data_IF_703697779820
#
_entry.id   IF_703697779820
#
_cell.length_a   1.000
_cell.length_b   1.000
_cell.length_c   1.000
_cell.angle_alpha   90.00
_cell.angle_beta   90.00
_cell.angle_gamma   90.00
#
_symmetry.space_group_name_H-M   'P 1'
#
loop_
_entity.id
_entity.type
_entity.pdbx_description
1 polymer ?
#
# COMPACT_ATOMS: atom_id res chain seq x y z
N UNK A 1 0.29 -17.55 12.86
CA UNK A 1 0.46 -16.44 12.16
C UNK A 1 -0.33 -15.59 11.05
N UNK A 2 -1.62 -16.78 10.56
CA UNK A 2 -2.28 -15.66 10.06
C UNK A 2 -3.56 -15.22 10.77
N UNK A 3 -3.35 -15.57 11.86
CA UNK A 3 -4.70 -14.84 13.14
C UNK A 3 -3.79 -13.76 13.34
N UNK A 4 -2.76 -13.42 13.27
CA UNK A 4 -2.78 -11.53 13.59
C UNK A 4 -2.68 -11.42 12.59
N UNK A 5 -2.76 -10.94 11.21
CA UNK A 5 -3.30 -10.16 10.56
C UNK A 5 -5.52 -10.10 10.36
N UNK A 6 -6.07 -11.30 10.72
CA UNK A 6 -7.43 -11.42 10.95
C UNK A 6 -7.24 -10.63 12.24
N UNK A 7 -6.98 -10.65 13.61
CA UNK A 7 -7.33 -9.94 14.72
C UNK A 7 -7.28 -8.31 14.35
N UNK A 8 -5.63 -8.40 13.39
CA UNK A 8 -5.67 -6.58 13.02
C UNK A 8 -6.49 -6.00 12.22
N UNK A 9 -7.00 -6.70 11.31
CA UNK A 9 -8.27 -6.32 10.40
C UNK A 9 -9.44 -6.52 10.66
N UNK A 10 -9.57 -6.92 11.84
CA UNK A 10 -10.99 -6.89 12.52
C UNK A 10 -11.30 -5.80 13.84
N UNK A 11 -9.83 -5.34 14.64
CA UNK A 11 -9.44 -4.32 14.70
C UNK A 11 -10.03 -3.06 14.22
N UNK A 12 -9.22 -3.05 12.90
CA UNK A 12 -9.31 -1.97 11.96
C UNK A 12 -10.93 -1.53 11.92
N UNK A 13 -11.71 -2.77 11.56
CA UNK A 13 -13.09 -2.59 11.24
C UNK A 13 -13.61 -2.19 12.27
N UNK A 14 -13.32 -2.77 13.62
CA UNK A 14 -14.00 -2.16 15.03
C UNK A 14 -14.06 -1.22 15.09
N UNK A 15 -12.89 0.08 14.64
CA UNK A 15 -12.33 0.91 15.18
C UNK A 15 -11.98 1.98 13.92
N UNK A 16 -12.79 2.30 12.88
CA UNK A 16 -12.77 2.23 11.97
C UNK A 16 -12.12 4.56 11.74
N UNK A 17 -12.86 5.13 12.69
CA UNK A 17 -12.38 6.59 12.88
C UNK A 17 -10.98 6.79 13.78
N UNK A 18 -10.15 5.58 14.41
CA UNK A 18 -9.13 5.68 14.89
C UNK A 18 -7.98 5.70 13.72
N UNK A 19 -8.23 4.97 12.97
CA UNK A 19 -7.55 4.63 11.53
C UNK A 19 -7.46 5.63 10.82
N UNK A 20 -8.82 6.26 10.76
CA UNK A 20 -9.27 7.53 9.42
C UNK A 20 -8.40 8.37 9.84
N UNK A 21 -7.63 8.91 10.84
CA UNK A 21 -6.83 9.89 10.57
C UNK A 21 -5.33 9.55 10.69
N UNK A 22 -4.65 7.95 10.48
CA UNK A 22 -3.20 7.56 10.51
C UNK A 22 -2.87 8.04 8.60
N UNK A 23 -1.64 8.76 9.12
CA UNK A 23 -1.02 9.25 8.40
C UNK A 23 0.46 8.19 7.65
N UNK A 24 0.65 7.77 8.79
CA UNK A 24 1.40 6.61 8.60
C UNK A 24 1.10 5.06 9.70
N UNK A 25 1.36 3.94 8.68
CA UNK A 25 1.02 2.61 9.10
C UNK A 25 2.67 1.95 8.78
N UNK A 26 2.82 1.42 9.88
CA UNK A 26 3.84 -0.02 10.01
C UNK A 26 3.91 -0.91 10.41
N UNK A 27 3.90 -2.03 9.59
CA UNK A 27 3.21 -3.14 9.90
C UNK A 27 4.68 -4.18 9.65
N UNK A 28 4.69 -5.42 10.60
CA UNK A 28 5.83 -6.18 10.58
C UNK A 28 5.85 -7.64 11.40
N UNK A 29 6.25 -8.65 10.42
CA UNK A 29 6.04 -9.95 10.68
C UNK A 29 4.14 -10.34 10.90
N UNK A 30 3.79 -9.85 9.70
CA UNK A 30 2.31 -10.17 9.22
C UNK A 30 2.23 -10.65 8.03
N UNK A 31 1.44 -12.15 8.12
CA UNK A 31 0.86 -12.83 6.89
C UNK A 31 -0.58 -11.96 6.23
N UNK A 32 0.20 -10.84 5.56
CA UNK A 32 -0.50 -10.07 4.87
C UNK A 32 -1.10 -10.53 3.68
N UNK A 33 -2.21 -11.11 2.87
CA UNK A 33 -3.11 -10.95 1.71
C UNK A 33 -3.48 -9.51 1.19
N UNK A 34 -3.73 -9.70 0.02
CA UNK A 34 -3.90 -8.55 -1.08
C UNK A 34 -5.30 -7.87 0.08
N UNK A 35 -6.16 -9.09 0.28
CA UNK A 35 -7.67 -8.79 0.76
C UNK A 35 -7.27 -8.13 2.60
N UNK A 36 -6.04 -8.10 3.24
CA UNK A 36 -5.89 -7.76 4.22
C UNK A 36 -5.21 -6.31 4.20
N UNK A 37 -4.76 -5.79 3.24
CA UNK A 37 -3.82 -5.01 3.06
C UNK A 37 -5.31 -3.21 2.02
N UNK A 38 -6.35 -4.59 1.80
CA UNK A 38 -7.27 -3.69 0.68
C UNK A 38 -8.15 -3.00 2.18
N UNK A 39 -8.27 -3.69 3.19
CA UNK A 39 -9.32 -3.62 4.39
C UNK A 39 -8.41 -2.70 5.34
N UNK A 40 -6.95 -2.79 5.39
CA UNK A 40 -6.46 -1.61 6.26
C UNK A 40 -6.38 -0.20 5.20
N UNK A 41 -5.92 -0.44 3.98
CA UNK A 41 -6.71 0.94 3.46
C UNK A 41 -8.10 1.78 3.45
N UNK A 42 -8.31 0.78 3.26
CA UNK A 42 -9.69 1.09 3.74
C UNK A 42 -10.56 1.92 4.70
N UNK A 43 -9.84 1.67 5.80
CA UNK A 43 -10.46 2.43 6.80
C UNK A 43 -9.12 3.32 6.98
N UNK A 44 -7.59 3.67 6.52
CA UNK A 44 -6.82 4.50 6.72
C UNK A 44 -7.08 5.37 5.87
N UNK A 45 -8.35 6.10 5.72
CA UNK A 45 -8.17 7.33 4.40
C UNK A 45 -7.21 8.16 3.95
N UNK A 46 -6.69 8.52 5.72
CA UNK A 46 -5.44 9.40 5.47
C UNK A 46 -4.38 8.88 5.22
N UNK A 47 -4.15 7.64 4.91
CA UNK A 47 -2.73 7.14 4.69
C UNK A 47 -2.14 7.63 3.96
N UNK A 48 -0.76 8.14 3.76
CA UNK A 48 0.26 8.65 3.20
C UNK A 48 1.88 7.38 3.19
N UNK A 49 1.80 6.70 4.15
CA UNK A 49 3.48 6.27 4.21
C UNK A 49 3.19 4.66 4.60
N UNK A 50 2.79 3.48 3.80
CA UNK A 50 2.80 1.98 4.43
C UNK A 50 4.33 1.36 4.29
N UNK A 51 4.57 1.05 5.20
CA UNK A 51 5.81 0.01 5.64
C UNK A 51 5.11 -1.28 5.61
N UNK A 52 5.88 -2.46 4.99
CA UNK A 52 5.84 -3.85 4.87
C UNK A 52 7.05 -4.32 5.41
N UNK A 53 7.21 -4.65 6.27
CA UNK A 53 8.49 -5.37 6.92
C UNK A 53 8.68 -6.65 6.88
N UNK A 54 9.40 -7.85 6.82
CA UNK A 54 8.67 -9.20 6.79
C UNK A 54 7.20 -9.77 6.98
N UNK A 55 6.80 -8.85 5.59
CA UNK A 55 5.32 -9.80 5.71
C UNK A 55 5.34 -10.59 3.99
N UNK A 56 4.51 -11.55 4.64
CA UNK A 56 4.43 -12.33 2.99
C UNK A 56 2.81 -13.25 3.36
N UNK A 57 2.34 -13.66 2.15
CA UNK A 57 1.02 -14.10 1.90
C UNK A 57 0.98 -15.60 1.95
N UNK A 58 2.26 -15.79 1.56
CA UNK A 58 2.49 -17.54 1.04
C UNK A 58 2.32 -17.62 -0.57
N UNK A 59 1.16 -16.77 -1.22
CA UNK A 59 1.63 -16.82 -2.67
C UNK A 59 1.89 -16.06 -3.75
N UNK A 60 2.93 -15.21 -2.46
CA UNK A 60 3.95 -14.15 -2.89
C UNK A 60 3.63 -13.59 -4.43
N UNK A 61 2.24 -12.91 -4.11
CA UNK A 61 1.73 -11.87 -5.05
C UNK A 61 1.07 -10.92 -4.16
N UNK A 62 0.89 -9.57 -3.98
CA UNK A 62 0.11 -8.01 -3.44
C UNK A 62 -0.16 -7.22 -4.39
N UNK A 63 -1.42 -7.45 -4.18
CA UNK A 63 -2.22 -6.41 -4.95
C UNK A 63 -2.77 -4.88 -4.32
N UNK A 64 -2.60 -4.24 -4.00
CA UNK A 64 -2.47 -2.54 -3.50
C UNK A 64 -3.65 -2.06 -3.98
N UNK A 65 -4.63 -1.95 -4.20
CA UNK A 65 -5.74 -0.81 -4.36
C UNK A 65 -5.98 0.64 -4.02
N UNK A 66 -5.13 1.77 -4.86
CA UNK A 66 -5.14 2.73 -3.79
C UNK A 66 -6.26 4.16 -4.31
N UNK A 67 -7.61 3.20 -5.21
CA UNK A 67 -8.55 4.06 -5.97
C UNK A 67 -9.32 4.09 -5.09
N UNK A 68 -9.86 3.11 -4.49
CA UNK A 68 -10.96 2.96 -3.27
C UNK A 68 -11.13 3.48 -2.20
N UNK A 69 -9.67 3.45 -1.69
CA UNK A 69 -9.17 2.67 -0.24
C UNK A 69 -8.09 3.85 0.76
N UNK A 70 -7.11 3.81 -0.38
CA UNK A 70 -5.74 5.14 0.65
C UNK A 70 -5.83 6.20 -0.59
N UNK A 71 -6.51 7.44 -0.91
CA UNK A 71 -6.20 8.43 -2.45
C UNK A 71 -4.87 9.33 -1.77
N UNK A 72 -4.79 9.05 -0.47
CA UNK A 72 -3.34 9.54 -0.14
C UNK A 72 -2.02 9.29 -0.34
N UNK A 73 -2.10 7.73 -0.57
CA UNK A 73 -0.42 6.86 -0.44
C UNK A 73 0.15 7.47 -1.41
N UNK A 74 1.16 7.68 -1.02
CA UNK A 74 2.73 8.50 -1.16
C UNK A 74 3.91 7.64 -1.39
N UNK A 75 3.89 6.54 0.13
CA UNK A 75 4.64 6.23 0.27
C UNK A 75 4.78 4.88 0.42
N UNK A 76 5.33 4.25 -0.55
CA UNK A 76 5.26 2.09 0.36
C UNK A 76 7.11 1.66 0.46
N UNK A 77 7.31 1.42 1.45
CA UNK A 77 7.98 0.89 1.74
C UNK A 77 8.12 -0.47 1.82
N UNK A 78 8.97 -1.35 1.27
CA UNK A 78 8.60 -2.85 1.44
C UNK A 78 9.98 -3.77 1.80
N UNK A 79 10.56 -3.90 3.38
CA UNK A 79 11.39 -4.30 3.50
C UNK A 79 11.69 -5.86 4.23
N UNK A 80 12.64 -6.87 3.72
CA UNK A 80 12.55 -8.44 3.59
C UNK A 80 11.09 -8.87 3.62
N UNK A 81 10.65 -8.47 2.59
CA UNK A 81 8.93 -9.39 2.13
C UNK A 81 9.12 -10.44 0.90
N UNK A 82 8.16 -11.23 1.11
CA UNK A 82 8.61 -12.47 -0.41
C UNK A 82 7.72 -12.69 -1.08
N UNK A 83 7.08 -11.14 -1.13
CA UNK A 83 5.95 -10.87 -2.40
C UNK A 83 6.76 -11.61 -3.64
N UNK A 84 6.42 -12.23 -4.92
CA UNK A 84 7.52 -12.44 -6.31
C UNK A 84 6.68 -11.34 -6.96
N UNK A 85 4.94 -11.21 -6.51
CA UNK A 85 4.21 -10.16 -7.78
C UNK A 85 3.61 -8.88 -6.67
N UNK A 86 3.84 -7.75 -7.05
CA UNK A 86 3.45 -6.41 -6.74
C UNK A 86 2.54 -5.89 -7.62
N UNK A 87 1.29 -5.46 -7.68
CA UNK A 87 0.09 -4.56 -7.66
C UNK A 87 -0.16 -3.23 -7.47
N UNK A 88 0.19 -2.42 -7.98
CA UNK A 88 -0.57 -1.12 -7.78
C UNK A 88 -1.54 -0.63 -8.45
N UNK A 89 -2.65 -0.36 -8.01
CA UNK A 89 -3.88 0.39 -8.81
C UNK A 89 -3.87 1.61 -8.20
N UNK A 90 -4.49 2.70 -9.10
CA UNK A 90 -4.15 3.98 -9.02
C UNK A 90 -2.94 4.76 -8.25
N UNK A 91 -1.89 4.45 -8.47
CA UNK A 91 -0.48 4.74 -8.44
C UNK A 91 -0.76 6.88 -9.19
N UNK A 92 -0.78 7.66 -8.22
CA UNK A 92 -0.52 9.08 -8.51
C UNK A 92 0.72 9.16 -8.70
N UNK A 93 1.57 9.66 -10.04
CA UNK A 93 2.94 10.30 -10.29
C UNK A 93 3.29 11.66 -9.86
N UNK A 94 2.19 11.95 -9.33
CA UNK A 94 2.56 14.01 -8.65
C UNK A 94 3.85 13.74 -7.66
N UNK A 95 3.90 12.80 -6.92
CA UNK A 95 4.36 12.85 -5.82
C UNK A 95 6.22 12.22 -6.35
N UNK A 96 7.27 12.63 -5.53
CA UNK A 96 8.89 12.37 -5.73
C UNK A 96 8.98 11.34 -5.30
N UNK A 97 9.43 10.28 -6.16
CA UNK A 97 9.98 8.86 -5.35
C UNK A 97 9.13 7.87 -4.44
N UNK A 98 7.88 7.58 -4.91
CA UNK A 98 7.11 7.13 -4.37
C UNK A 98 7.08 5.61 -3.52
N UNK A 99 7.83 4.70 -4.01
CA UNK A 99 8.52 3.42 -4.07
C UNK A 99 9.93 3.23 -3.27
N UNK A 100 9.71 2.50 -2.36
CA UNK A 100 11.34 2.82 -1.47
C UNK A 100 11.23 1.21 -1.46
N UNK A 101 11.76 0.27 -2.52
CA UNK A 101 12.34 -0.84 -2.39
C UNK A 101 13.87 -1.02 -1.60
N UNK A 102 13.74 -0.96 -0.46
CA UNK A 102 14.99 -1.41 0.29
C UNK A 102 15.38 -3.30 0.79
N UNK A 103 16.13 -3.25 0.60
CA UNK A 103 17.02 -4.95 0.81
C UNK A 103 16.08 -5.60 0.32
N UNK A 104 16.08 -6.53 -0.63
CA UNK A 104 15.77 -7.96 -0.58
C UNK A 104 14.79 -8.05 -0.90
N UNK A 105 13.33 -7.89 -1.86
CA UNK A 105 12.08 -8.11 -1.58
C UNK A 105 12.61 -9.31 -2.87
N UNK A 106 12.11 -10.63 -3.04
CA UNK A 106 12.02 -11.48 -4.23
C UNK A 106 11.26 -11.23 -4.95
N UNK A 107 11.06 -9.76 -5.29
CA UNK A 107 10.08 -9.18 -6.41
C UNK A 107 10.59 -9.76 -8.12
N UNK A 108 9.84 -10.34 -8.49
CA UNK A 108 9.82 -11.16 -9.95
C UNK A 108 9.04 -10.01 -10.91
N UNK A 109 7.97 -9.52 -10.48
CA UNK A 109 7.03 -8.73 -11.29
C UNK A 109 6.86 -7.83 -10.73
N UNK A 110 6.70 -6.46 -11.01
CA UNK A 110 5.92 -5.34 -10.61
C UNK A 110 5.10 -4.44 -11.89
N UNK A 111 3.78 -4.72 -11.38
CA UNK A 111 2.94 -3.86 -12.20
C UNK A 111 2.24 -1.96 -11.79
N UNK A 112 2.55 -1.28 -11.80
CA UNK A 112 2.22 0.01 -11.33
C UNK A 112 0.99 0.54 -12.73
N UNK A 113 -0.62 0.15 -12.21
CA UNK A 113 -1.62 1.17 -13.12
C UNK A 113 -1.71 2.64 -12.08
N UNK A 114 -1.05 3.54 -13.37
CA UNK A 114 -1.45 4.92 -13.07
C UNK A 114 -3.22 5.07 -13.55
N UNK A 115 -3.47 6.09 -12.24
CA UNK A 115 -5.62 6.30 -12.73
C UNK A 115 -5.23 8.16 -12.51
N UNK A 116 -4.06 8.67 -12.94
CA UNK A 116 -4.03 10.03 -13.66
C UNK A 116 -4.32 10.18 -14.55
N UNK A 117 -5.21 10.90 -14.90
CA UNK A 117 -5.80 11.47 -16.12
C UNK A 117 -4.47 12.38 -16.67
N UNK A 118 -4.27 12.56 -18.06
CA UNK A 118 -2.79 12.95 -18.32
C UNK A 118 -2.74 14.09 -18.10
N UNK A 119 -1.63 14.33 -17.88
CA UNK A 119 -0.60 15.20 -17.25
C UNK A 119 -0.85 16.82 -18.33
N UNK A 120 -2.07 17.15 -17.70
CA UNK A 120 -2.32 18.78 -18.55
C UNK A 120 -0.95 19.71 -18.33
N UNK A 121 -0.40 19.64 -19.23
CA UNK A 121 1.18 20.38 -19.24
C UNK A 121 0.65 22.11 -19.01
N UNK A 122 0.96 22.61 -17.50
CA UNK A 122 0.94 23.93 -17.43
C UNK A 122 1.13 24.58 -19.14
N UNK A 123 0.40 25.22 -19.24
CA UNK A 123 0.73 26.59 -20.53
C UNK A 123 1.55 27.17 -19.73
N UNK A 124 2.84 27.56 -19.78
CA UNK A 124 3.55 28.53 -19.25
C UNK A 124 2.71 29.98 -20.07
N UNK A 125 2.27 30.54 -19.48
CA UNK A 125 2.59 32.13 -20.81
C UNK A 125 3.23 32.65 -21.08
N UNK A 126 3.02 33.10 -22.27
CA UNK A 126 3.76 34.67 -22.55
C UNK A 126 2.70 34.74 -23.81
#
# INVERSE_FOLDING_TARGET
MAQQARCLTRFVTDSPRVFASVTKLSLRNLRLSSADVAVLLGACTRLEHLVLYNCHDGRRSLVIDGAGAAPELRELEMKSCDYARLTCDAWSAEHVAPLSLRHGPCLRELILHSSAAPCRRRRQGS
#
